data_IF_561380435628
#
_entry.id   IF_561380435628
#
_cell.length_a   1.000
_cell.length_b   1.000
_cell.length_c   1.000
_cell.angle_alpha   90.00
_cell.angle_beta   90.00
_cell.angle_gamma   90.00
#
_symmetry.space_group_name_H-M   'P 1'
#
loop_
_entity.id
_entity.type
_entity.pdbx_description
1 polymer ?
#
# COMPACT_ATOMS: atom_id res chain seq x y z
N UNK A 1 26.35 -54.24 5.78
CA UNK A 1 26.27 -53.59 4.87
C UNK A 1 25.36 -52.49 3.47
N UNK A 2 24.03 -53.78 3.21
CA UNK A 2 23.16 -52.73 2.12
C UNK A 2 22.21 -51.70 3.36
N UNK A 3 21.77 -52.12 4.25
CA UNK A 3 20.43 -51.17 5.24
C UNK A 3 21.65 -49.58 5.72
N UNK A 4 22.37 -49.70 5.51
CA UNK A 4 22.85 -48.00 5.64
C UNK A 4 23.13 -47.42 4.22
N UNK A 5 23.09 -48.01 2.85
CA UNK A 5 22.72 -47.48 1.72
C UNK A 5 21.63 -46.61 1.86
N UNK A 6 20.16 -47.93 1.99
CA UNK A 6 18.97 -47.62 1.67
C UNK A 6 18.41 -45.99 2.64
N UNK A 7 19.46 -45.88 3.70
CA UNK A 7 18.63 -44.97 4.70
C UNK A 7 18.98 -43.45 4.40
N UNK A 8 21.10 -43.61 3.72
CA UNK A 8 21.04 -42.15 3.30
C UNK A 8 20.42 -42.11 1.42
N UNK A 9 20.10 -42.67 0.72
CA UNK A 9 19.04 -42.41 -0.23
C UNK A 9 17.43 -41.71 0.36
N UNK A 10 16.94 -42.59 1.45
CA UNK A 10 15.64 -42.31 1.40
C UNK A 10 15.81 -40.55 2.35
N UNK A 11 17.03 -40.45 3.16
CA UNK A 11 17.43 -39.35 3.31
C UNK A 11 17.66 -38.19 2.69
N UNK A 12 18.24 -38.32 1.37
CA UNK A 12 18.90 -37.54 0.89
C UNK A 12 17.88 -37.18 -0.17
N UNK A 13 16.84 -38.15 -0.50
CA UNK A 13 15.31 -37.86 -1.54
C UNK A 13 14.41 -37.08 -0.45
N UNK A 14 14.09 -37.26 0.72
CA UNK A 14 13.49 -36.21 1.67
C UNK A 14 14.21 -35.13 1.61
N UNK A 15 15.49 -35.01 1.46
CA UNK A 15 16.14 -33.38 1.86
C UNK A 15 15.90 -32.85 0.63
N UNK A 16 15.85 -33.42 -0.61
CA UNK A 16 15.33 -33.00 -1.93
C UNK A 16 14.09 -32.28 -2.33
N UNK A 17 13.36 -33.23 -1.40
CA UNK A 17 11.90 -33.00 -1.41
C UNK A 17 11.33 -32.10 -0.88
N UNK A 18 12.09 -31.83 0.78
CA UNK A 18 11.99 -30.49 1.07
C UNK A 18 12.46 -29.09 0.74
N UNK A 19 13.55 -29.54 -0.04
CA UNK A 19 14.16 -28.35 -0.84
C UNK A 19 13.09 -28.36 -2.05
N UNK A 20 12.31 -28.68 -2.69
CA UNK A 20 11.94 -28.41 -3.49
C UNK A 20 10.16 -27.74 -3.71
N UNK A 21 10.13 -27.36 -2.16
CA UNK A 21 8.90 -26.27 -1.56
C UNK A 21 8.61 -24.92 -1.35
N UNK A 22 9.96 -24.11 -2.01
CA UNK A 22 10.15 -23.18 -1.89
C UNK A 22 9.30 -23.17 -3.10
N UNK A 23 8.22 -23.12 -3.96
CA UNK A 23 7.87 -22.77 -4.57
C UNK A 23 6.97 -20.98 -3.58
N UNK A 24 7.88 -20.13 -4.10
CA UNK A 24 7.62 -18.45 -4.26
C UNK A 24 5.98 -18.72 -5.30
N UNK A 25 4.81 -18.51 -4.71
CA UNK A 25 3.62 -18.24 -5.21
C UNK A 25 4.02 -17.15 -6.62
N UNK A 26 5.00 -18.03 -7.54
CA UNK A 26 5.02 -16.52 -8.67
C UNK A 26 3.77 -16.89 -9.31
N UNK A 27 3.30 -15.73 -9.73
CA UNK A 27 2.03 -15.79 -11.07
C UNK A 27 2.60 -16.26 -12.06
N UNK A 28 1.58 -16.75 -12.86
CA UNK A 28 1.67 -17.83 -14.37
C UNK A 28 1.75 -16.27 -15.10
N UNK A 29 2.67 -16.06 -16.04
CA UNK A 29 2.63 -14.74 -16.84
C UNK A 29 1.48 -14.75 -17.75
N UNK A 30 0.86 -16.04 -17.96
CA UNK A 30 -0.70 -15.52 -18.45
C UNK A 30 -1.75 -15.38 -17.88
N UNK A 31 -1.31 -15.48 -17.07
CA UNK A 31 -2.24 -14.58 -15.56
C UNK A 31 -2.45 -13.42 -15.34
N UNK A 32 -1.38 -12.73 -15.79
CA UNK A 32 -1.31 -11.22 -15.80
C UNK A 32 -2.49 -10.35 -15.91
N UNK A 33 -2.75 -9.43 -15.74
CA UNK A 33 -3.51 -8.53 -16.05
C UNK A 33 -3.19 -7.60 -16.59
N UNK A 34 -3.48 -7.33 -17.70
CA UNK A 34 -2.82 -5.51 -18.36
C UNK A 34 -3.50 -4.46 -17.69
N UNK A 35 -2.34 -3.64 -18.09
CA UNK A 35 -2.43 -2.57 -17.24
C UNK A 35 -3.08 -1.74 -18.04
N UNK A 36 -4.09 -1.08 -17.89
CA UNK A 36 -5.17 -0.07 -19.04
C UNK A 36 -4.44 1.05 -18.27
N UNK A 37 -3.55 2.33 -18.57
CA UNK A 37 -3.49 3.59 -18.21
C UNK A 37 -4.30 5.10 -18.42
N UNK A 38 -4.67 5.21 -17.04
CA UNK A 38 -5.00 6.65 -17.28
C UNK A 38 -4.11 7.33 -18.06
N UNK A 39 -4.24 7.89 -19.33
CA UNK A 39 -2.67 8.65 -19.93
C UNK A 39 -2.71 9.90 -19.97
N UNK A 40 -3.75 10.62 -19.37
CA UNK A 40 -3.65 12.36 -19.21
C UNK A 40 -3.69 12.54 -17.65
N UNK A 41 -2.81 13.18 -16.91
CA UNK A 41 -2.65 13.09 -15.58
C UNK A 41 -3.31 14.16 -15.00
N UNK A 42 -3.56 15.46 -15.85
CA UNK A 42 -4.89 16.12 -15.45
C UNK A 42 -5.89 15.98 -15.57
N UNK A 43 -6.35 14.55 -15.77
CA UNK A 43 -7.81 14.26 -16.24
C UNK A 43 -8.16 13.21 -15.04
N UNK A 44 -6.85 12.98 -13.92
CA UNK A 44 -7.29 12.52 -12.65
C UNK A 44 -8.36 12.74 -11.89
N UNK A 45 -9.03 11.62 -11.43
CA UNK A 45 -9.89 11.67 -10.96
C UNK A 45 -9.40 12.17 -9.64
N UNK A 46 -10.02 13.06 -8.90
CA UNK A 46 -9.54 13.96 -7.78
C UNK A 46 -10.21 13.87 -6.61
N UNK A 47 -11.48 13.05 -6.96
CA UNK A 47 -12.69 12.89 -6.02
C UNK A 47 -12.14 12.26 -4.98
N UNK A 48 -12.43 12.12 -3.72
CA UNK A 48 -11.95 11.58 -2.54
C UNK A 48 -12.80 10.51 -2.36
N UNK A 49 -14.05 10.38 -3.14
CA UNK A 49 -15.56 9.36 -2.98
C UNK A 49 -14.93 8.30 -3.77
N UNK A 50 -13.68 8.43 -4.43
CA UNK A 50 -13.27 7.39 -5.40
C UNK A 50 -12.80 6.27 -5.01
N UNK A 51 -12.02 6.90 -3.85
CA UNK A 51 -11.04 5.85 -2.90
C UNK A 51 -12.28 4.79 -2.20
N UNK A 52 -13.64 4.77 -2.31
CA UNK A 52 -14.16 3.61 -2.08
C UNK A 52 -14.93 3.05 -2.54
N UNK A 53 -14.95 3.39 -4.10
CA UNK A 53 -15.24 2.39 -4.83
C UNK A 53 -14.52 1.32 -5.77
N UNK A 54 -14.46 0.41 -5.69
CA UNK A 54 -14.14 -1.11 -6.48
C UNK A 54 -13.42 -0.35 -7.70
N UNK A 55 -14.16 0.02 -8.66
CA UNK A 55 -13.99 0.61 -9.70
C UNK A 55 -13.79 1.84 -9.77
N UNK A 56 -13.40 2.72 -8.95
CA UNK A 56 -12.70 4.18 -8.62
C UNK A 56 -11.15 4.24 -9.59
N UNK A 57 -10.46 5.30 -9.69
CA UNK A 57 -9.44 5.36 -10.62
C UNK A 57 -8.80 6.51 -9.60
N UNK A 58 -8.73 6.69 -8.32
CA UNK A 58 -8.81 8.24 -7.47
C UNK A 58 -6.98 8.10 -8.66
N UNK A 59 -6.84 9.12 -8.49
CA UNK A 59 -4.89 9.57 -9.28
C UNK A 59 -4.90 8.84 -10.27
N UNK A 60 -6.06 8.10 -10.75
CA UNK A 60 -5.61 7.41 -11.93
C UNK A 60 -4.56 5.90 -11.02
N UNK A 61 -4.94 5.78 -10.19
CA UNK A 61 -4.70 4.43 -9.63
C UNK A 61 -5.56 3.12 -9.57
N UNK A 62 -5.25 2.07 -9.88
CA UNK A 62 -6.22 0.68 -9.56
C UNK A 62 -6.30 -0.22 -8.45
N UNK A 63 -7.17 -0.34 -7.86
CA UNK A 63 -7.38 -0.92 -6.99
C UNK A 63 -6.76 -2.68 -7.13
N UNK A 64 -6.05 -3.24 -5.96
CA UNK A 64 -6.18 -4.60 -6.38
C UNK A 64 -5.95 -5.58 -4.88
N UNK A 65 -5.98 -6.74 -4.29
CA UNK A 65 -5.91 -7.15 -3.21
C UNK A 65 -4.91 -8.32 -3.32
N UNK A 66 -4.26 -8.63 -2.34
CA UNK A 66 -2.64 -8.95 -1.90
C UNK A 66 -3.87 -10.38 -1.17
N UNK A 67 -3.74 -11.71 -1.17
CA UNK A 67 -4.50 -12.62 -0.64
C UNK A 67 -3.94 -12.95 1.14
N UNK A 68 -4.04 -13.63 1.52
CA UNK A 68 -3.68 -13.80 2.73
C UNK A 68 -2.54 -15.24 2.38
N UNK A 69 -1.58 -15.29 2.82
CA UNK A 69 -0.11 -15.98 2.49
C UNK A 69 -0.31 -17.59 2.50
N UNK A 70 -1.35 -17.68 3.48
CA UNK A 70 -1.78 -19.23 4.39
C UNK A 70 -2.52 -19.61 3.32
N UNK A 71 -3.21 -18.73 2.61
CA UNK A 71 -4.13 -19.56 1.61
C UNK A 71 -3.86 -20.41 0.73
N UNK A 72 -3.91 -21.68 0.45
CA UNK A 72 -3.00 -22.70 -0.16
C UNK A 72 -3.67 -22.57 -1.96
N UNK A 73 -4.29 -21.32 -2.01
CA UNK A 73 -4.59 -20.99 -3.24
C UNK A 73 -4.09 -19.36 -3.31
N UNK A 74 -3.50 -18.79 -2.64
CA UNK A 74 -2.94 -17.10 -2.53
C UNK A 74 -2.08 -17.54 -3.89
N UNK A 75 -2.48 -16.40 -4.61
CA UNK A 75 -1.27 -15.86 -6.09
C UNK A 75 -1.10 -14.98 -6.01
N UNK A 76 -0.15 -14.55 -6.03
CA UNK A 76 0.77 -13.13 -6.09
C UNK A 76 -0.18 -12.46 -7.36
N UNK A 77 -0.12 -11.45 -7.25
CA UNK A 77 -1.14 -10.39 -8.07
C UNK A 77 0.14 -9.96 -9.15
N UNK A 78 -0.14 -9.90 -10.75
CA UNK A 78 0.70 -9.50 -11.72
C UNK A 78 0.24 -8.42 -12.31
N UNK A 79 0.48 -7.47 -13.05
CA UNK A 79 0.13 -6.87 -13.77
C UNK A 79 1.57 -6.55 -15.37
N UNK A 80 0.73 -6.94 -15.98
CA UNK A 80 1.67 -6.18 -17.33
C UNK A 80 1.54 -5.30 -18.28
N UNK A 81 2.11 -3.93 -17.98
CA UNK A 81 2.74 -3.11 -18.62
C UNK A 81 3.36 -2.77 -20.40
N UNK A 82 2.14 -2.60 -21.15
CA UNK A 82 2.82 -2.45 -22.56
C UNK A 82 2.86 -1.06 -23.34
N UNK A 83 4.00 -0.85 -23.85
CA UNK A 83 4.19 0.45 -24.35
C UNK A 83 5.95 1.23 -23.85
N UNK A 84 6.36 0.28 -22.71
CA UNK A 84 7.18 0.87 -22.49
C UNK A 84 8.76 1.05 -22.86
N UNK A 85 9.03 2.27 -23.07
CA UNK A 85 9.64 2.59 -23.93
C UNK A 85 11.25 2.97 -22.85
N UNK A 86 11.56 3.99 -22.27
CA UNK A 86 12.39 4.56 -22.07
C UNK A 86 12.21 4.33 -20.48
N UNK A 87 11.22 4.56 -19.58
CA UNK A 87 11.29 4.70 -18.31
C UNK A 87 9.36 4.69 -17.95
N UNK A 88 9.75 4.12 -16.90
CA UNK A 88 8.13 3.49 -15.46
C UNK A 88 8.18 4.29 -14.61
N UNK A 89 7.02 5.09 -14.18
CA UNK A 89 7.13 5.63 -13.15
C UNK A 89 6.00 4.81 -12.14
N UNK A 90 6.52 4.15 -11.02
CA UNK A 90 5.40 3.15 -10.53
C UNK A 90 5.57 3.76 -9.04
N UNK A 91 3.95 3.85 -8.67
CA UNK A 91 3.24 4.07 -7.21
C UNK A 91 2.44 3.15 -6.87
N UNK A 92 2.82 2.54 -6.00
CA UNK A 92 1.74 2.12 -4.63
C UNK A 92 1.30 2.46 -3.10
N UNK A 93 0.48 2.17 -2.91
CA UNK A 93 0.10 2.63 -1.12
C UNK A 93 -1.07 1.62 -0.81
N UNK A 94 -0.63 0.86 0.44
CA UNK A 94 -1.49 0.02 1.21
C UNK A 94 -2.73 0.85 1.99
N UNK A 95 -3.68 -0.09 1.72
CA UNK A 95 -4.28 0.39 2.61
C UNK A 95 -5.44 -1.12 3.34
N UNK A 96 -4.96 -1.68 4.64
CA UNK A 96 -4.22 -0.86 5.94
C UNK A 96 -2.88 -0.88 4.88
N UNK A 97 -2.13 -0.12 6.22
CA UNK A 97 -0.97 0.26 6.00
C UNK A 97 0.06 -1.42 5.97
N UNK A 98 0.57 -1.88 4.89
CA UNK A 98 1.35 -2.70 5.08
C UNK A 98 2.79 -3.51 3.74
N UNK A 99 4.28 -3.71 4.43
CA UNK A 99 5.20 -3.67 3.82
C UNK A 99 4.71 -4.52 2.29
N UNK A 100 4.37 -3.70 1.14
CA UNK A 100 4.25 -4.46 -0.19
C UNK A 100 5.63 -4.68 -0.99
N UNK A 101 5.77 -5.18 -1.77
CA UNK A 101 7.18 -5.82 -2.51
C UNK A 101 6.95 -5.68 -3.94
N UNK A 102 7.51 -5.36 -5.05
CA UNK A 102 7.34 -5.30 -6.34
C UNK A 102 8.71 -6.06 -7.01
N UNK A 103 8.20 -6.76 -7.64
CA UNK A 103 9.31 -7.10 -8.32
C UNK A 103 9.29 -7.07 -10.39
N UNK A 104 10.23 -7.25 -11.20
CA UNK A 104 9.88 -6.98 -12.38
C UNK A 104 10.10 -8.80 -12.73
N UNK A 105 9.32 -9.36 -13.23
CA UNK A 105 9.51 -10.52 -13.21
C UNK A 105 9.76 -10.94 -14.54
N UNK A 106 9.89 -9.99 -16.26
CA UNK A 106 10.37 -10.08 -17.25
C UNK A 106 11.61 -10.52 -17.53
N UNK A 107 12.26 -9.79 -16.49
CA UNK A 107 13.89 -9.74 -16.43
C UNK A 107 14.11 -11.34 -15.81
N UNK A 108 15.78 -12.21 -16.17
CA UNK A 108 16.29 -12.77 -15.37
C UNK A 108 16.31 -12.44 -13.52
N UNK A 109 15.73 -13.84 -13.59
CA UNK A 109 15.82 -13.84 -11.54
C UNK A 109 17.18 -13.56 -11.22
N UNK A 110 18.08 -13.37 -11.86
CA UNK A 110 19.78 -13.28 -11.32
C UNK A 110 20.25 -11.72 -11.61
N UNK A 111 19.06 -10.80 -11.75
CA UNK A 111 18.99 -9.23 -11.87
C UNK A 111 17.46 -8.58 -11.11
N UNK A 112 16.82 -9.43 -10.92
CA UNK A 112 15.72 -8.76 -10.67
C UNK A 112 15.68 -8.08 -9.31
N UNK A 113 15.65 -7.03 -9.35
CA UNK A 113 15.43 -5.82 -8.20
C UNK A 113 13.80 -6.06 -7.46
N UNK A 114 13.91 -6.48 -6.22
CA UNK A 114 12.93 -6.38 -5.45
C UNK A 114 12.67 -5.01 -4.42
N UNK A 115 11.76 -4.08 -4.65
CA UNK A 115 11.63 -2.91 -4.06
C UNK A 115 10.40 -3.38 -3.59
N UNK A 116 10.68 -3.01 -1.69
CA UNK A 116 10.05 -3.80 -0.43
C UNK A 116 9.81 -2.39 0.33
N UNK A 117 8.84 -1.24 0.41
CA UNK A 117 7.99 -0.19 1.32
C UNK A 117 6.73 -0.58 1.51
N UNK A 118 6.13 0.69 2.85
CA UNK A 118 5.35 0.19 2.96
C UNK A 118 4.11 1.15 1.79
N UNK A 119 5.14 2.54 1.38
CA UNK A 119 3.89 2.69 -0.28
C UNK A 119 5.47 3.08 -0.81
N UNK A 120 5.37 3.03 -1.95
CA UNK A 120 6.11 2.67 -3.07
C UNK A 120 6.34 4.23 -3.79
N UNK A 121 7.12 4.21 -4.18
CA UNK A 121 7.73 5.58 -5.78
C UNK A 121 8.94 5.20 -5.95
N UNK A 122 8.92 5.04 -7.60
CA UNK A 122 10.37 4.26 -8.05
C UNK A 122 9.75 4.89 -9.68
N UNK A 123 11.04 5.36 -10.05
CA UNK A 123 10.86 5.34 -11.55
C UNK A 123 12.42 4.55 -11.90
N UNK A 124 12.15 3.57 -12.29
CA UNK A 124 12.46 2.78 -13.14
C UNK A 124 12.76 2.36 -15.16
N UNK A 125 14.27 2.45 -15.20
CA UNK A 125 14.27 1.92 -16.72
C UNK A 125 13.13 0.95 -17.22
N UNK A 126 12.86 1.29 -18.34
CA UNK A 126 12.13 -0.34 -19.06
C UNK A 126 13.11 -1.58 -19.86
N UNK A 127 12.71 -2.83 -18.95
CA UNK A 127 14.19 -3.23 -19.27
C UNK A 127 13.19 -4.06 -21.36
N UNK A 128 12.41 -3.51 -21.73
CA UNK A 128 11.29 -4.33 -22.84
C UNK A 128 9.94 -3.41 -22.74
N UNK A 129 9.51 -3.78 -24.60
CA UNK A 129 8.46 -2.48 -24.57
C UNK A 129 7.20 -3.33 -24.10
N UNK A 130 7.38 -4.92 -23.19
CA UNK A 130 6.59 -5.30 -22.15
C UNK A 130 6.91 -5.62 -20.98
N UNK A 131 6.53 -5.14 -19.94
CA UNK A 131 7.05 -5.54 -18.41
C UNK A 131 6.04 -5.90 -17.92
N UNK A 132 6.30 -7.10 -16.90
CA UNK A 132 5.18 -7.81 -16.10
C UNK A 132 5.57 -7.16 -14.44
N UNK A 133 5.10 -6.92 -13.87
CA UNK A 133 5.29 -6.39 -12.39
C UNK A 133 4.47 -7.21 -11.43
N UNK A 134 5.10 -8.05 -10.37
CA UNK A 134 4.67 -9.06 -9.37
C UNK A 134 4.91 -8.36 -8.18
N UNK A 135 3.63 -8.81 -7.58
CA UNK A 135 3.49 -8.16 -6.66
C UNK A 135 3.27 -8.64 -5.31
N UNK A 136 3.71 -8.67 -4.31
CA UNK A 136 4.23 -9.62 -3.16
C UNK A 136 3.89 -8.58 -1.88
N UNK A 137 3.34 -9.61 -0.57
CA UNK A 137 3.21 -9.05 0.17
C UNK A 137 4.53 -9.43 1.77
N UNK A 138 5.10 -8.60 2.53
CA UNK A 138 6.35 -9.54 3.59
C UNK A 138 6.30 -8.98 4.71
N UNK A 139 6.30 -10.12 5.90
CA UNK A 139 6.08 -9.68 7.00
C UNK A 139 4.92 -9.73 7.99
N UNK A 140 4.37 -9.19 8.99
CA UNK A 140 3.69 -9.93 10.11
C UNK A 140 2.07 -8.92 9.41
N UNK A 141 2.41 -7.94 8.99
CA UNK A 141 1.02 -7.81 8.19
C UNK A 141 0.03 -8.23 7.07
N UNK A 142 0.94 -8.93 6.48
CA UNK A 142 0.28 -9.97 5.44
C UNK A 142 0.19 -11.38 5.99
N UNK A 143 0.58 -11.65 6.62
CA UNK A 143 0.17 -12.87 7.99
C UNK A 143 -1.23 -12.63 8.66
N UNK A 144 -1.84 -12.11 8.71
CA UNK A 144 -3.30 -11.88 9.50
C UNK A 144 -4.80 -11.92 8.26
N UNK A 145 -4.31 -10.70 7.68
CA UNK A 145 -5.46 -10.70 6.32
C UNK A 145 -4.88 -10.51 5.23
N UNK A 146 -5.82 -10.62 3.83
CA UNK A 146 -6.02 -9.91 2.92
C UNK A 146 -5.23 -8.66 3.13
N UNK A 147 -4.43 -7.91 2.05
CA UNK A 147 -4.39 -6.70 1.90
C UNK A 147 -4.86 -5.40 0.47
N UNK A 148 -4.86 -4.80 0.69
CA UNK A 148 -5.90 -3.94 -0.11
C UNK A 148 -4.36 -3.16 -0.67
N UNK A 149 -4.31 -2.71 -2.28
CA UNK A 149 -3.44 -1.98 -2.39
C UNK A 149 -3.70 -1.35 -3.45
N UNK A 150 -3.25 0.05 -3.82
CA UNK A 150 -3.75 0.63 -4.78
C UNK A 150 -2.26 0.75 -5.62
N UNK A 151 -2.34 0.91 -6.68
CA UNK A 151 -0.85 0.81 -7.75
C UNK A 151 -0.99 1.72 -8.81
N UNK A 152 -0.36 2.08 -9.65
CA UNK A 152 -0.21 3.18 -10.95
C UNK A 152 0.68 2.66 -11.59
N UNK A 153 1.08 2.62 -12.89
CA UNK A 153 2.01 2.63 -13.82
C UNK A 153 2.11 4.12 -14.78
N UNK A 154 3.11 4.80 -14.79
CA UNK A 154 2.84 6.15 -15.80
C UNK A 154 4.17 6.05 -16.65
N UNK A 155 4.10 5.53 -18.16
CA UNK A 155 5.30 5.40 -18.60
C UNK A 155 5.71 6.68 -19.20
N UNK A 156 6.83 7.30 -19.59
CA UNK A 156 7.72 8.46 -20.03
C UNK A 156 7.24 8.43 -21.62
N UNK A 157 7.06 9.63 -22.14
CA UNK A 157 6.35 9.65 -23.36
C UNK A 157 7.72 9.50 -24.10
N UNK A 158 7.89 8.69 -25.30
CA UNK A 158 8.77 8.74 -25.87
C UNK A 158 9.55 9.60 -26.90
N UNK A 159 8.68 10.68 -27.10
CA UNK A 159 9.78 12.18 -27.26
C UNK A 159 10.11 12.82 -26.26
N UNK A 160 10.34 12.43 -24.89
CA UNK A 160 10.86 13.30 -23.61
C UNK A 160 12.23 13.00 -24.25
N UNK A 161 12.72 14.56 -23.94
CA UNK A 161 14.58 14.46 -24.90
C UNK A 161 15.29 14.25 -23.33
N UNK A 162 15.06 14.24 -22.00
CA UNK A 162 16.10 13.58 -20.94
C UNK A 162 15.00 12.94 -20.04
N UNK A 163 14.76 11.45 -20.19
CA UNK A 163 14.15 10.61 -19.30
C UNK A 163 14.37 10.65 -17.95
N UNK A 164 15.75 10.65 -17.88
CA UNK A 164 16.36 10.87 -16.61
C UNK A 164 15.44 12.17 -15.65
N UNK A 165 15.39 13.58 -16.25
CA UNK A 165 15.10 14.48 -16.08
C UNK A 165 13.37 14.44 -15.62
N UNK A 166 12.61 13.76 -16.70
CA UNK A 166 11.03 12.98 -16.64
C UNK A 166 11.25 12.36 -14.95
N UNK A 167 12.32 11.32 -14.80
CA UNK A 167 11.65 10.89 -13.57
C UNK A 167 11.65 11.69 -11.98
N UNK A 168 13.26 12.47 -12.34
CA UNK A 168 13.11 13.55 -11.27
C UNK A 168 12.37 14.52 -11.02
N UNK A 169 11.84 15.18 -11.57
CA UNK A 169 10.66 15.59 -11.83
C UNK A 169 9.15 15.60 -11.31
N UNK A 170 8.91 13.98 -11.05
CA UNK A 170 7.52 13.16 -10.86
C UNK A 170 7.57 13.67 -9.79
N UNK A 171 5.90 13.97 -9.59
CA UNK A 171 5.29 13.75 -7.71
C UNK A 171 4.72 12.73 -7.29
N UNK A 172 5.66 12.89 -6.52
CA UNK A 172 6.28 11.56 -5.18
C UNK A 172 4.80 11.84 -3.98
N UNK A 173 3.87 12.86 -4.21
CA UNK A 173 3.47 13.35 -3.25
C UNK A 173 1.80 12.61 -3.62
N UNK A 174 1.62 12.37 -4.27
CA UNK A 174 0.30 12.36 -5.13
C UNK A 174 -0.46 10.55 -4.74
N UNK A 175 -0.70 10.25 -3.71
CA UNK A 175 -1.42 8.92 -3.68
C UNK A 175 -2.96 8.89 -3.03
N UNK A 176 -3.07 7.82 -3.39
CA UNK A 176 -4.97 8.16 -3.12
C UNK A 176 -5.29 8.47 -1.71
N UNK A 177 -4.57 8.37 -0.85
CA UNK A 177 -4.58 8.87 0.77
C UNK A 177 -4.64 10.39 1.10
N UNK A 178 -3.90 10.95 -0.06
CA UNK A 178 -3.39 12.62 -0.50
C UNK A 178 -4.76 13.31 -0.66
N UNK A 179 -6.05 12.52 -1.09
CA UNK A 179 -6.78 13.19 -1.54
C UNK A 179 -7.82 13.39 -0.02
N UNK A 180 -7.83 12.82 0.98
CA UNK A 180 -8.89 13.13 2.15
C UNK A 180 -7.89 14.59 2.86
N UNK A 181 -6.53 14.78 2.45
CA UNK A 181 -6.26 16.28 3.08
C UNK A 181 -6.47 17.09 2.18
N UNK A 182 -7.27 16.74 1.27
CA UNK A 182 -7.47 18.51 0.25
C UNK A 182 -8.94 18.21 0.32
N UNK A 183 -9.94 17.97 1.51
CA UNK A 183 -11.21 17.51 1.71
C UNK A 183 -11.38 19.19 2.36
N UNK A 184 -11.87 20.40 1.79
CA UNK A 184 -12.30 21.20 2.43
C UNK A 184 -13.18 21.28 3.36
N UNK A 185 -12.31 21.32 5.06
CA UNK A 185 -13.38 21.35 6.01
C UNK A 185 -14.39 21.94 5.83
N UNK A 186 -15.69 21.43 6.16
CA UNK A 186 -17.23 22.05 5.96
C UNK A 186 -16.61 23.42 6.72
N UNK A 187 -16.81 24.44 6.43
CA UNK A 187 -17.01 25.89 7.37
C UNK A 187 -18.36 25.85 8.13
N UNK A 188 -18.86 25.23 9.20
CA UNK A 188 -20.06 24.91 9.81
C UNK A 188 -19.78 26.44 10.43
N UNK A 189 -20.57 27.74 9.68
CA UNK A 189 -20.51 28.36 9.80
C UNK A 189 -21.66 28.35 11.79
N UNK A 190 -21.04 28.62 12.63
CA UNK A 190 -21.45 28.18 13.74
C UNK A 190 -22.85 29.07 13.67
N UNK A 191 -23.95 29.16 13.72
CA UNK A 191 -24.78 29.59 13.73
C UNK A 191 -24.71 30.54 14.78
N UNK A 192 -24.96 31.43 15.01
CA UNK A 192 -24.63 32.62 15.75
C UNK A 192 -26.16 32.75 16.39
N UNK A 193 -26.72 32.09 17.72
CA UNK A 193 -27.60 32.20 18.50
C UNK A 193 -28.26 33.52 18.50
N UNK A 194 -29.21 34.25 18.19
CA UNK A 194 -29.29 35.71 19.01
C UNK A 194 -29.21 35.57 20.40
N UNK A 195 -28.38 36.75 20.73
CA UNK A 195 -28.19 36.84 22.03
C UNK A 195 -29.35 37.44 22.66
N UNK A 196 -30.25 37.28 23.56
CA UNK A 196 -31.47 37.20 24.35
C UNK A 196 -30.84 38.45 24.73
N UNK A 197 -31.30 39.63 24.60
CA UNK A 197 -31.44 40.67 26.20
C UNK A 197 -31.55 40.17 27.67
N UNK A 198 -30.32 40.71 28.20
CA UNK A 198 -30.18 41.20 29.58
C UNK A 198 -31.05 41.32 30.39
N UNK A 199 -31.68 40.78 31.54
CA UNK A 199 -31.82 41.67 32.55
C UNK A 199 -31.48 41.05 34.07
N UNK A 200 -30.61 41.63 34.87
CA UNK A 200 -29.64 41.86 36.14
C UNK A 200 -31.29 41.35 36.96
N UNK A 201 -30.74 40.57 38.11
CA UNK A 201 -31.52 40.67 39.09
C UNK A 201 -30.68 39.25 39.83
N UNK A 202 -29.65 39.41 40.76
CA UNK A 202 -29.06 40.88 42.19
C UNK A 202 -29.47 39.58 43.02
N UNK A 203 -28.66 38.57 43.76
CA UNK A 203 -28.77 37.84 45.38
C UNK A 203 -27.61 37.53 45.53
N UNK A 204 -26.74 38.06 45.85
CA UNK A 204 -25.88 37.66 47.09
C UNK A 204 -25.49 36.39 47.80
N UNK A 205 -24.25 36.35 48.62
CA UNK A 205 -24.34 35.48 49.78
C UNK A 205 -24.29 34.02 49.77
N UNK A 206 -23.51 32.79 49.55
CA UNK A 206 -22.57 32.70 51.03
C UNK A 206 -21.68 31.68 50.93
N UNK A 207 -20.82 31.57 51.75
CA UNK A 207 -19.38 31.03 52.47
C UNK A 207 -19.58 29.81 53.01
N UNK A 208 -18.96 28.40 52.69
CA UNK A 208 -18.77 27.29 53.48
C UNK A 208 -17.84 26.31 52.51
N UNK A 209 -16.78 26.01 52.89
CA UNK A 209 -15.94 25.50 53.51
C UNK A 209 -16.40 24.01 54.30
N UNK A 210 -15.33 22.99 53.57
CA UNK A 210 -15.06 21.78 54.29
C UNK A 210 -13.54 21.50 53.43
N UNK A 211 -12.30 21.47 53.55
CA UNK A 211 -11.60 20.73 54.51
C UNK A 211 -11.51 19.49 53.17
N UNK A 212 -10.45 18.79 53.15
CA UNK A 212 -9.53 18.56 53.86
C UNK A 212 -9.18 17.06 54.19
N UNK A 213 -8.47 16.88 54.57
CA UNK A 213 -8.27 14.98 54.53
C UNK A 213 -8.60 13.48 53.65
N UNK A 214 -7.82 13.19 53.03
CA UNK A 214 -6.85 12.29 53.74
C UNK A 214 -5.54 12.29 52.67
N UNK A 215 -4.25 12.17 52.91
CA UNK A 215 -3.04 11.80 52.37
C UNK A 215 -2.53 11.00 53.33
N UNK A 216 -1.88 9.73 51.87
CA UNK A 216 -0.59 9.11 51.75
C UNK A 216 -0.46 8.01 53.31
N UNK A 217 -0.38 6.50 52.39
CA UNK A 217 0.40 5.68 52.71
C UNK A 217 0.22 5.07 53.98
N UNK A 218 0.85 3.73 54.18
CA UNK A 218 1.29 2.51 54.68
C UNK A 218 0.14 2.38 55.95
N UNK A 219 0.13 0.74 56.21
CA UNK A 219 0.49 -0.34 56.94
C UNK A 219 0.00 -1.23 57.07
N UNK A 220 0.32 -2.37 56.37
CA UNK A 220 -0.06 -4.15 56.38
C UNK A 220 -1.29 -4.33 55.93
N UNK A 221 -0.96 -5.81 54.84
CA UNK A 221 -1.21 -7.14 55.63
C UNK A 221 0.40 -7.47 54.78
#
# INVERSE_FOLDING_TARGET
>A
MMRGLHLAFVLLFTILVLYSKDCEAQCAPEDAKAWDPVRNESTYDRDPASINQPDGRPLGYQLDTLDYINDANARSPCVTVTGCINYVDIMVETDPLARICIEDITTDAATRELICQERISSCVPCPSEEVTYQFSCQGSSCDQSAVNFWFRFVLSDPAVLDPELWCFNRNTDEYPSSLYNNVPVPVTRAKTMPTGRGTSLGATFSLTLCAFLTVIFIARQ
#
